data_IF_122142276137
#
_entry.id   IF_122142276137
#
_cell.length_a   1.000
_cell.length_b   1.000
_cell.length_c   1.000
_cell.angle_alpha   90.00
_cell.angle_beta   90.00
_cell.angle_gamma   90.00
#
_symmetry.space_group_name_H-M   'P 1'
#
loop_
_entity.id
_entity.type
_entity.pdbx_description
1 polymer ?
#
# COMPACT_ATOMS: atom_id res chain seq x y z
N UNK A 1 -5.44 20.75 28.31
CA UNK A 1 -5.65 19.47 27.24
C UNK A 1 -4.89 18.08 27.97
N UNK A 2 -5.32 16.62 27.72
CA UNK A 2 -4.73 15.89 28.23
C UNK A 2 -3.57 14.94 27.35
N UNK A 3 -2.35 14.63 27.99
CA UNK A 3 -1.64 13.94 27.11
C UNK A 3 -2.23 12.80 26.40
N UNK A 4 -2.17 12.01 25.05
CA UNK A 4 -2.37 11.09 24.45
C UNK A 4 -1.18 10.07 24.90
N UNK A 5 -1.66 8.82 24.52
CA UNK A 5 -1.10 7.44 25.36
C UNK A 5 0.03 7.03 23.74
N UNK A 6 0.90 6.84 24.48
CA UNK A 6 2.10 6.67 23.46
C UNK A 6 1.82 5.90 22.50
N UNK A 7 1.29 4.35 22.83
CA UNK A 7 0.70 3.42 21.29
C UNK A 7 -0.27 4.18 20.22
N UNK A 8 -1.02 5.32 21.20
CA UNK A 8 -2.12 6.05 19.95
C UNK A 8 -1.50 6.49 19.06
N UNK A 9 -0.25 7.83 19.75
CA UNK A 9 0.34 8.57 18.68
C UNK A 9 1.26 7.65 18.17
N UNK A 10 1.96 6.96 18.49
CA UNK A 10 2.67 5.84 17.48
C UNK A 10 2.18 5.34 16.12
N UNK A 11 0.69 4.82 16.53
CA UNK A 11 -0.17 4.14 15.49
C UNK A 11 -0.71 5.04 14.71
N UNK A 12 -0.77 6.45 15.05
CA UNK A 12 -1.16 8.12 14.43
C UNK A 12 0.04 8.20 13.81
N UNK A 13 1.35 8.37 13.83
CA UNK A 13 2.56 8.22 13.09
C UNK A 13 2.90 7.34 12.37
N UNK A 14 2.55 6.10 12.56
CA UNK A 14 2.53 4.84 11.21
C UNK A 14 1.78 5.43 10.53
N UNK A 15 0.50 5.56 10.91
CA UNK A 15 -0.98 5.78 9.56
C UNK A 15 -0.67 6.37 8.60
N UNK A 16 0.29 7.95 9.12
CA UNK A 16 0.67 9.17 8.35
C UNK A 16 1.66 8.97 7.59
N UNK A 17 2.50 7.70 7.84
CA UNK A 17 3.72 7.58 6.81
C UNK A 17 3.38 6.68 6.42
N UNK A 18 2.86 5.47 6.65
CA UNK A 18 2.58 4.56 5.34
C UNK A 18 1.39 4.51 4.35
N UNK A 19 -0.03 5.18 4.88
CA UNK A 19 -0.53 5.67 3.65
C UNK A 19 0.18 6.24 2.55
N UNK A 20 0.97 7.50 2.68
CA UNK A 20 1.56 7.78 1.36
C UNK A 20 2.50 7.25 0.90
N UNK A 21 3.09 6.42 1.71
CA UNK A 21 4.59 5.36 1.23
C UNK A 21 3.75 4.30 0.42
N UNK A 22 2.57 3.77 0.67
CA UNK A 22 1.97 2.18 -0.18
C UNK A 22 1.71 3.04 -1.27
N UNK A 23 1.17 3.96 -1.94
CA UNK A 23 1.05 5.40 -2.50
C UNK A 23 1.91 5.34 -3.26
N UNK A 24 3.33 5.19 -3.26
CA UNK A 24 4.29 5.65 -3.74
C UNK A 24 4.83 4.53 -4.64
N UNK A 25 3.98 3.56 -4.21
CA UNK A 25 4.16 2.15 -5.17
C UNK A 25 2.69 1.55 -6.17
N UNK A 26 1.71 1.92 -5.14
CA UNK A 26 0.52 1.19 -5.73
C UNK A 26 -0.09 2.23 -7.08
N UNK A 27 -0.20 3.98 -6.66
CA UNK A 27 -0.39 4.48 -7.45
C UNK A 27 0.34 4.46 -9.44
N UNK A 28 1.79 4.49 -9.32
CA UNK A 28 2.26 4.10 -10.25
C UNK A 28 2.03 2.41 -11.00
N UNK A 29 1.56 1.54 -10.00
CA UNK A 29 0.94 -0.02 -10.55
C UNK A 29 0.31 0.64 -11.23
N UNK A 30 -0.92 0.83 -10.63
CA UNK A 30 -2.05 0.99 -10.81
C UNK A 30 -2.23 1.44 -12.06
N UNK A 31 -1.80 3.00 -12.48
CA UNK A 31 -2.00 3.80 -13.54
C UNK A 31 -1.55 3.65 -14.74
N UNK A 32 0.17 3.21 -14.31
CA UNK A 32 1.14 3.15 -15.34
C UNK A 32 1.60 1.54 -15.61
N UNK A 33 1.23 0.38 -14.74
CA UNK A 33 1.57 -1.00 -15.07
C UNK A 33 3.60 -1.15 -14.85
N UNK A 34 3.66 0.64 -13.49
CA UNK A 34 5.35 0.85 -13.50
C UNK A 34 5.03 0.82 -11.86
N UNK A 35 6.12 -0.37 -11.21
CA UNK A 35 6.66 -0.58 -9.98
C UNK A 35 7.79 -0.43 -9.55
N UNK A 36 7.88 1.41 -8.54
CA UNK A 36 8.62 1.94 -8.27
C UNK A 36 9.36 0.98 -7.10
N UNK A 37 10.80 0.61 -7.18
CA UNK A 37 11.40 0.26 -5.87
C UNK A 37 11.63 0.96 -4.74
N UNK A 38 11.12 1.28 -3.83
CA UNK A 38 11.61 2.77 -3.03
C UNK A 38 12.53 2.08 -1.18
N UNK A 39 13.43 2.02 -1.57
CA UNK A 39 13.98 1.44 -0.28
C UNK A 39 13.68 2.32 1.10
N UNK A 40 13.91 2.24 2.13
CA UNK A 40 13.68 3.19 3.53
C UNK A 40 14.55 4.00 3.46
N UNK A 41 15.96 4.23 2.47
CA UNK A 41 17.27 4.65 2.64
C UNK A 41 16.65 6.08 1.95
N UNK A 42 15.98 5.41 0.69
CA UNK A 42 16.03 6.11 -0.48
C UNK A 42 14.67 7.37 -0.27
N UNK A 43 14.37 7.32 1.19
CA UNK A 43 13.01 8.32 1.60
C UNK A 43 13.67 9.54 2.55
N UNK A 44 12.85 10.52 2.23
CA UNK A 44 12.63 11.26 3.30
C UNK A 44 11.41 11.75 3.90
N UNK A 45 11.16 11.83 4.81
CA UNK A 45 9.78 12.26 5.72
C UNK A 45 10.10 13.20 6.61
N UNK A 46 9.30 14.58 6.38
CA UNK A 46 9.48 15.40 7.12
C UNK A 46 7.86 15.27 7.90
N UNK A 47 7.83 14.98 9.31
CA UNK A 47 6.66 14.65 9.86
C UNK A 47 5.79 16.12 10.22
N UNK A 48 5.94 17.02 10.10
CA UNK A 48 5.31 17.77 10.84
C UNK A 48 4.76 18.73 9.48
N UNK A 49 4.93 18.47 8.60
CA UNK A 49 4.38 19.19 6.72
C UNK A 49 3.50 17.36 6.46
N UNK A 50 4.03 16.50 6.61
CA UNK A 50 3.78 15.57 6.10
C UNK A 50 4.27 15.35 4.62
N UNK A 51 5.40 16.12 4.34
CA UNK A 51 6.30 16.26 3.25
C UNK A 51 6.95 14.89 2.80
N UNK A 52 7.28 14.31 2.18
CA UNK A 52 7.57 12.85 1.09
C UNK A 52 8.91 13.25 0.27
N UNK A 53 10.07 13.09 0.21
CA UNK A 53 10.75 13.28 -0.87
C UNK A 53 11.34 11.83 -1.33
N UNK A 54 11.28 11.59 -2.44
CA UNK A 54 11.56 9.77 -2.99
C UNK A 54 12.95 10.20 -4.01
N UNK A 55 13.42 9.28 -3.74
CA UNK A 55 14.66 9.03 -5.17
C UNK A 55 14.64 7.87 -5.48
N UNK A 56 13.69 7.47 -6.61
CA UNK A 56 13.54 6.42 -7.36
C UNK A 56 14.48 6.04 -8.01
N UNK A 57 15.54 4.96 -8.23
CA UNK A 57 16.53 4.80 -9.16
C UNK A 57 16.18 3.06 -10.32
N UNK A 58 15.20 2.37 -9.79
CA UNK A 58 14.59 1.63 -10.27
C UNK A 58 13.10 1.44 -10.64
N UNK A 59 12.31 0.49 -11.59
CA UNK A 59 11.23 0.40 -11.29
C UNK A 59 11.04 -0.99 -12.10
N UNK A 60 9.88 -1.86 -11.78
CA UNK A 60 9.71 -2.79 -12.37
C UNK A 60 8.70 -2.70 -13.80
N UNK A 61 8.30 -3.15 -14.76
CA UNK A 61 7.64 -3.09 -15.93
C UNK A 61 7.68 -4.12 -16.86
N UNK A 62 6.30 -4.03 -17.85
CA UNK A 62 6.03 -4.76 -18.72
C UNK A 62 6.87 -4.91 -19.95
N UNK A 63 6.83 -6.07 -20.91
CA UNK A 63 8.28 -6.05 -22.15
C UNK A 63 7.20 -4.26 -23.20
N UNK A 64 6.05 -4.09 -22.89
CA UNK A 64 5.75 -3.31 -23.87
C UNK A 64 5.57 -1.74 -23.25
N UNK A 65 5.87 -2.07 -22.09
CA UNK A 65 6.38 -0.10 -21.54
C UNK A 65 6.87 0.55 -22.51
N UNK A 66 7.07 1.85 -22.92
CA UNK A 66 7.49 2.60 -23.58
C UNK A 66 8.50 2.87 -22.56
N UNK A 67 8.88 2.99 -21.30
CA UNK A 67 9.84 2.75 -20.39
C UNK A 67 11.02 1.97 -20.39
N UNK A 68 10.25 0.61 -20.91
CA UNK A 68 11.06 -0.03 -20.89
C UNK A 68 12.77 -0.40 -20.50
N UNK A 69 13.43 0.37 -21.91
CA UNK A 69 14.93 0.73 -22.08
C UNK A 69 15.60 1.72 -21.70
N UNK A 70 14.70 2.64 -20.51
CA UNK A 70 15.27 3.69 -19.39
C UNK A 70 16.56 2.56 -18.67
N UNK A 71 17.58 3.38 -18.26
CA UNK A 71 17.95 3.21 -17.08
C UNK A 71 17.55 3.05 -15.99
N UNK A 72 17.78 1.38 -15.24
CA UNK A 72 16.83 1.26 -13.63
C UNK A 72 15.71 0.45 -14.17
N UNK A 73 14.95 0.56 -15.48
CA UNK A 73 13.60 -0.37 -15.77
C UNK A 73 13.99 -1.75 -15.99
N UNK A 74 13.24 -2.34 -15.08
CA UNK A 74 13.44 -3.93 -14.70
C UNK A 74 12.03 -4.59 -15.29
N UNK A 75 12.65 -5.10 -16.76
CA UNK A 75 11.31 -5.49 -17.26
C UNK A 75 10.61 -7.27 -16.33
N UNK A 76 9.45 -7.29 -16.45
CA UNK A 76 8.84 -8.37 -15.74
C UNK A 76 7.81 -9.55 -16.76
N UNK A 77 8.10 -10.62 -16.71
CA UNK A 77 7.29 -11.37 -18.01
C UNK A 77 5.67 -10.72 -17.86
N UNK A 78 5.08 -10.20 -17.35
CA UNK A 78 3.91 -10.69 -17.23
C UNK A 78 2.63 -10.05 -16.05
N UNK A 79 1.87 -9.53 -15.99
CA UNK A 79 1.29 -8.91 -14.79
C UNK A 79 1.03 -9.91 -13.54
N UNK A 80 1.31 -10.96 -13.53
CA UNK A 80 1.58 -11.65 -12.33
C UNK A 80 3.16 -11.26 -11.35
N UNK A 81 4.01 -11.74 -12.66
CA UNK A 81 5.35 -10.89 -11.65
C UNK A 81 5.74 -10.16 -11.63
N UNK A 82 4.79 -8.35 -12.30
CA UNK A 82 4.32 -7.20 -12.11
C UNK A 82 3.67 -7.48 -10.50
N UNK A 83 2.66 -7.94 -10.23
CA UNK A 83 2.35 -7.70 -8.68
C UNK A 83 2.77 -8.50 -7.64
N UNK A 84 4.18 -9.54 -8.15
CA UNK A 84 4.90 -10.18 -7.53
C UNK A 84 5.97 -8.55 -7.03
N UNK A 85 6.47 -8.29 -7.76
CA UNK A 85 7.60 -6.90 -7.59
C UNK A 85 6.35 -5.96 -6.88
N UNK A 86 5.35 -5.48 -7.18
CA UNK A 86 4.27 -4.55 -5.78
C UNK A 86 4.49 -5.25 -4.68
N UNK A 87 4.47 -6.27 -4.47
CA UNK A 87 4.71 -6.99 -2.81
C UNK A 87 5.80 -6.77 -2.39
N UNK A 88 7.19 -7.05 -3.25
CA UNK A 88 8.40 -6.92 -2.36
C UNK A 88 8.92 -6.04 -2.66
N UNK A 89 8.53 -5.19 -3.16
CA UNK A 89 8.76 -3.27 -2.87
C UNK A 89 8.02 -2.92 -1.95
N UNK A 90 6.64 -3.27 -1.52
CA UNK A 90 6.29 -2.72 -0.67
C UNK A 90 6.79 -3.86 0.85
N UNK A 91 7.10 -5.11 0.80
CA UNK A 91 7.78 -5.47 1.81
C UNK A 91 9.05 -4.76 2.10
N UNK A 92 9.91 -4.85 1.45
CA UNK A 92 11.00 -4.13 1.47
C UNK A 92 11.05 -2.84 2.79
N UNK A 93 9.94 -2.06 1.88
CA UNK A 93 9.89 -0.76 2.43
C UNK A 93 9.74 -0.87 4.06
N UNK A 94 8.13 -1.57 3.70
CA UNK A 94 7.34 -0.98 5.22
C UNK A 94 8.02 -2.65 6.25
N UNK A 95 8.81 -3.37 6.02
CA UNK A 95 9.32 -4.20 6.94
C UNK A 95 10.39 -3.59 8.28
N UNK A 96 11.55 -3.21 7.87
CA UNK A 96 11.92 -1.95 8.72
C UNK A 96 11.25 -0.73 9.09
N UNK A 97 10.13 -0.41 8.20
CA UNK A 97 8.66 0.92 9.37
C UNK A 97 8.77 0.00 10.36
N UNK A 98 7.64 -1.20 9.76
CA UNK A 98 6.97 -1.86 11.07
C UNK A 98 8.23 -2.53 12.25
N UNK A 99 9.26 -2.82 12.28
CA UNK A 99 10.17 -2.79 12.85
C UNK A 99 10.78 -1.60 14.12
N UNK A 100 10.95 -0.63 13.42
CA UNK A 100 10.64 0.58 13.91
C UNK A 100 10.30 0.87 15.16
N UNK A 101 8.47 0.84 14.63
CA UNK A 101 7.59 1.26 15.16
C UNK A 101 7.01 0.00 16.29
N UNK A 102 7.08 -1.19 16.35
CA UNK A 102 6.96 -2.25 16.75
C UNK A 102 7.00 -2.16 18.36
N UNK A 103 8.49 -1.67 19.09
CA UNK A 103 8.57 -1.69 20.34
C UNK A 103 7.42 -0.20 21.12
N UNK A 104 7.07 0.55 20.07
CA UNK A 104 6.05 1.53 20.67
C UNK A 104 4.62 1.19 20.72
N UNK A 105 4.25 0.00 19.79
CA UNK A 105 3.18 -0.61 19.58
C UNK A 105 2.79 -0.91 20.80
N UNK A 106 1.02 -1.33 20.95
CA UNK A 106 0.64 -2.20 21.87
C UNK A 106 0.40 -3.53 21.16
N UNK A 107 0.13 -3.59 19.94
CA UNK A 107 0.18 -4.84 19.01
C UNK A 107 0.98 -5.41 18.59
N UNK A 108 1.32 -6.85 18.21
CA UNK A 108 2.41 -7.57 17.79
C UNK A 108 2.76 -7.29 16.19
N UNK A 109 3.10 -7.87 15.94
CA UNK A 109 4.07 -8.30 14.90
C UNK A 109 2.71 -8.61 13.37
N UNK A 110 1.99 -9.48 13.82
CA UNK A 110 0.54 -9.87 12.99
C UNK A 110 0.16 -9.01 12.56
N UNK A 111 -0.72 -7.96 14.04
CA UNK A 111 -1.63 -7.05 13.74
C UNK A 111 -0.93 -5.85 12.95
N UNK A 112 0.36 -5.61 13.26
CA UNK A 112 0.99 -4.46 11.82
C UNK A 112 0.59 -4.76 10.50
N UNK A 113 1.23 -6.26 10.36
CA UNK A 113 1.36 -6.74 8.77
C UNK A 113 -0.16 -6.50 8.49
N UNK A 114 -1.50 -6.67 9.20
CA UNK A 114 -2.52 -6.33 8.80
C UNK A 114 -3.34 -5.01 8.99
N UNK A 115 -2.33 -3.69 9.60
CA UNK A 115 -2.14 -2.52 9.79
C UNK A 115 -1.66 -2.59 7.31
N UNK A 116 -0.84 -3.25 7.10
CA UNK A 116 0.16 -2.91 5.89
C UNK A 116 -1.04 -3.32 5.34
N UNK A 117 -1.70 -4.30 5.34
CA UNK A 117 -2.76 -4.94 4.11
C UNK A 117 -3.59 -3.71 3.90
N UNK A 118 -3.88 -3.06 5.02
CA UNK A 118 -5.43 -1.96 5.08
C UNK A 118 -5.02 -0.61 4.49
N UNK A 119 -3.52 -0.64 4.93
CA UNK A 119 -3.02 1.13 4.24
C UNK A 119 -3.02 0.65 2.41
N UNK A 120 -2.50 -0.34 1.94
CA UNK A 120 -2.21 -0.58 0.89
C UNK A 120 -4.16 -0.71 -0.07
N UNK A 121 -4.81 -1.41 0.91
CA UNK A 121 -6.60 -1.34 0.37
C UNK A 121 -6.50 -0.03 0.22
N UNK A 122 -6.87 0.17 1.29
CA UNK A 122 -7.82 1.50 1.51
C UNK A 122 -7.66 2.70 0.59
N UNK A 123 -5.38 2.98 0.98
CA UNK A 123 -4.89 3.87 0.19
C UNK A 123 -5.14 3.79 -1.67
N UNK A 124 -5.23 2.73 -2.40
CA UNK A 124 -5.60 2.41 -3.59
C UNK A 124 -7.06 2.58 -4.04
N UNK A 125 -7.65 2.17 -3.13
CA UNK A 125 -9.07 2.43 -3.13
C UNK A 125 -9.65 3.53 -3.09
N UNK A 126 -9.52 4.47 -2.02
CA UNK A 126 -9.60 5.56 -2.18
C UNK A 126 -9.50 6.56 -3.38
N UNK A 127 -7.97 6.40 -4.04
CA UNK A 127 -7.05 7.07 -4.65
C UNK A 127 -7.81 6.71 -6.09
N UNK A 128 -8.43 5.18 -6.56
CA UNK A 128 -9.36 4.96 -7.69
C UNK A 128 -10.56 5.62 -7.56
N UNK A 129 -11.78 5.76 -6.19
CA UNK A 129 -12.60 6.30 -6.43
C UNK A 129 -12.45 7.56 -6.96
N UNK A 130 -11.49 8.36 -6.67
CA UNK A 130 -11.48 9.81 -6.61
C UNK A 130 -11.44 9.62 -8.37
N UNK A 131 -10.90 8.87 -9.22
CA UNK A 131 -10.63 8.63 -10.25
C UNK A 131 -11.48 8.08 -11.39
N UNK A 132 -12.32 7.44 -10.60
CA UNK A 132 -13.58 6.82 -11.14
C UNK A 132 -13.17 5.28 -11.46
N UNK A 133 -12.41 4.96 -11.23
CA UNK A 133 -11.67 3.62 -11.43
C UNK A 133 -11.76 2.35 -10.66
N UNK A 134 -12.55 2.56 -9.37
CA UNK A 134 -13.00 2.33 -8.50
C UNK A 134 -13.01 0.87 -8.22
N UNK A 135 -14.18 0.17 -9.35
CA UNK A 135 -14.21 -0.90 -9.60
C UNK A 135 -13.21 -1.95 -10.25
N UNK A 136 -12.33 -1.30 -11.07
CA UNK A 136 -10.68 -1.52 -11.20
C UNK A 136 -9.75 -1.89 -10.35
N UNK A 137 -9.70 -1.03 -8.93
CA UNK A 137 -8.69 -1.02 -8.46
C UNK A 137 -9.50 -2.17 -7.49
N UNK A 138 -10.34 -2.22 -7.24
CA UNK A 138 -11.06 -3.66 -6.12
C UNK A 138 -10.27 -5.22 -6.83
N UNK A 139 -10.60 -4.95 -8.35
CA UNK A 139 -10.29 -6.56 -8.98
C UNK A 139 -8.55 -7.12 -8.54
N UNK A 140 -8.02 -5.41 -8.95
CA UNK A 140 -6.66 -5.27 -9.11
C UNK A 140 -6.17 -5.81 -7.46
N UNK A 141 -6.71 -4.99 -5.99
CA UNK A 141 -6.19 -5.35 -5.25
C UNK A 141 -6.66 -7.16 -4.48
N UNK A 142 -7.64 -7.61 -4.67
CA UNK A 142 -8.23 -8.82 -4.95
C UNK A 142 -6.76 -9.86 -5.09
N UNK A 143 -6.61 -9.52 -6.64
CA UNK A 143 -5.44 -10.01 -7.33
C UNK A 143 -4.03 -9.85 -6.45
N UNK A 144 -3.94 -8.62 -6.09
CA UNK A 144 -2.76 -8.60 -5.36
C UNK A 144 -2.59 -9.16 -3.97
N UNK A 145 -3.78 -9.05 -3.06
CA UNK A 145 -3.78 -9.58 -1.93
C UNK A 145 -5.24 -10.74 -1.38
N UNK A 146 -4.69 -11.73 -2.36
CA UNK A 146 -6.13 -13.03 -2.02
C UNK A 146 -6.39 -13.69 -0.48
N UNK A 147 -5.24 -13.40 0.28
CA UNK A 147 -5.11 -13.89 1.97
C UNK A 147 -4.19 -15.16 2.20
N UNK A 148 -3.30 -15.07 1.02
CA UNK A 148 -2.45 -16.20 1.36
C UNK A 148 -0.72 -15.87 1.35
N UNK A 149 -0.77 -14.32 0.63
CA UNK A 149 0.73 -14.06 0.61
C UNK A 149 0.93 -13.10 1.64
N UNK A 150 2.09 -13.99 2.57
CA UNK A 150 2.99 -13.28 3.39
C UNK A 150 3.62 -12.27 3.00
N UNK A 151 4.27 -11.61 4.35
CA UNK A 151 4.16 -11.50 5.54
C UNK A 151 2.26 -11.02 5.86
N UNK A 152 1.67 -10.30 4.34
CA UNK A 152 0.31 -9.02 4.80
C UNK A 152 -0.53 -10.71 5.47
N UNK A 153 -1.43 -9.79 5.79
CA UNK A 153 -2.60 -10.67 6.98
C UNK A 153 -4.07 -9.94 6.28
N UNK A 154 -4.54 -11.26 6.13
CA UNK A 154 -5.99 -10.78 5.49
C UNK A 154 -6.17 -10.33 3.82
N UNK A 155 -7.28 -10.04 3.40
CA UNK A 155 -7.32 -10.09 2.29
C UNK A 155 -7.92 -8.60 2.19
N UNK A 156 -8.25 -8.52 0.33
CA UNK A 156 -8.56 -6.88 0.29
C UNK A 156 -10.06 -6.78 1.05
N UNK A 157 -10.72 -7.93 1.21
CA UNK A 157 -12.02 -7.50 1.74
C UNK A 157 -13.35 -7.25 1.35
N UNK A 158 -13.13 -7.10 -0.13
CA UNK A 158 -14.38 -6.00 -0.30
C UNK A 158 -15.72 -6.93 -0.49
N UNK A 159 -16.90 -6.24 0.07
CA UNK A 159 -18.07 -6.80 0.09
C UNK A 159 -19.27 -5.61 -0.42
N UNK A 160 -19.96 -5.74 -1.11
CA UNK A 160 -21.50 -5.25 -0.72
C UNK A 160 -22.41 -5.17 0.35
N UNK A 161 -22.97 -3.82 -0.16
CA UNK A 161 -24.12 -3.28 0.88
C UNK A 161 -24.96 -2.46 -0.07
N UNK A 162 -26.13 -2.50 0.40
CA UNK A 162 -27.46 -2.37 0.27
C UNK A 162 -27.57 -0.98 1.01
N UNK A 163 -27.67 0.08 0.26
CA UNK A 163 -28.42 1.30 0.23
C UNK A 163 -29.32 1.18 0.60
N UNK A 164 -29.76 2.54 1.53
CA UNK A 164 -31.31 2.77 2.24
C UNK A 164 -32.28 2.92 0.65
N UNK A 165 -31.72 3.39 0.07
CA UNK A 165 -32.41 3.69 -2.06
C UNK A 165 -32.07 2.44 -2.34
N UNK A 166 -31.69 1.17 -2.14
CA UNK A 166 -31.66 0.17 -3.11
C UNK A 166 -29.96 0.30 -3.63
N UNK A 167 -29.19 1.27 -3.60
CA UNK A 167 -27.83 1.36 -4.39
C UNK A 167 -26.72 0.46 -3.69
N UNK A 168 -25.93 -0.18 -4.61
CA UNK A 168 -25.00 -1.08 -3.74
C UNK A 168 -23.58 -0.61 -3.61
N UNK A 169 -23.19 -0.12 -2.19
CA UNK A 169 -22.09 0.31 -1.60
C UNK A 169 -21.08 -0.49 -1.32
N UNK A 170 -20.23 -0.14 -2.20
CA UNK A 170 -19.02 -1.47 -2.22
C UNK A 170 -18.33 -0.52 -0.30
N UNK A 171 -17.64 -1.55 0.08
CA UNK A 171 -16.84 -1.78 1.69
C UNK A 171 -15.73 -2.92 2.38
N UNK A 172 -16.11 -2.62 2.94
CA UNK A 172 -14.43 -4.25 3.02
C UNK A 172 -14.48 -3.78 4.72
N UNK A 173 -13.83 -5.61 5.23
CA UNK A 173 -13.81 -5.85 6.19
C UNK A 173 -12.01 -5.82 6.60
N UNK A 174 -11.32 -4.74 7.10
CA UNK A 174 -10.32 -4.65 7.17
C UNK A 174 -9.77 -5.59 8.29
N UNK A 175 -8.03 -6.12 7.49
CA UNK A 175 -7.46 -6.75 8.33
C UNK A 175 -6.78 -6.34 9.79
N UNK A 176 -6.80 -5.36 10.25
CA UNK A 176 -6.34 -4.86 11.48
C UNK A 176 -7.50 -5.07 12.42
N UNK A 177 -9.03 -4.96 12.19
CA UNK A 177 -9.76 -5.30 12.78
C UNK A 177 -10.30 -7.02 13.87
#
# INVERSE_FOLDING_TARGET
GQQARPDVVASFGLHRYAWPACLLVTVPWFLHRRVPRIPVEDVAFQRALGHLTVRVREFACLPDDPAASLPGARVVPDESALRAEVLAALTEHLEPVLTGFGPRMRRGKRALWGMATDEIVEGLWYIAHLLGEERRAMAELELLLPGTTKPYVGTAGFRELTGPEGQSLPTRDRASC
#
